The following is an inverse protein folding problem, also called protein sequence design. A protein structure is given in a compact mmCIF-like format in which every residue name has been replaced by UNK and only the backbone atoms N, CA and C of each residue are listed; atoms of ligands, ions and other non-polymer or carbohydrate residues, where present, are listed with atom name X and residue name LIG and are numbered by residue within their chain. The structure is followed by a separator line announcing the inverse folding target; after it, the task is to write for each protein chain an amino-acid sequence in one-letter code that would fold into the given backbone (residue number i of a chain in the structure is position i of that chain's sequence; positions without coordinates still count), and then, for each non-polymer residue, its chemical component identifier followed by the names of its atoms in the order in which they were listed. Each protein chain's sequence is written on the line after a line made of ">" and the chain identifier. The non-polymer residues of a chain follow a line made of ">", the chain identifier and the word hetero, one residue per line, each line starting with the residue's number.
data_IF_193324371677
#
_entry.id   IF_193324371677
#
_cell.length_a   1.000
_cell.length_b   1.000
_cell.length_c   1.000
_cell.angle_alpha   90.00
_cell.angle_beta   90.00
_cell.angle_gamma   90.00
#
_symmetry.space_group_name_H-M   'P 1'
#
loop_
_entity.id
_entity.type
_entity.pdbx_description
1 polymer ?
#
# COMPACT_ATOMS: atom_id res chain seq x y z
N UNK A 1 -2.17 22.24 -0.21
CA UNK A 1 -3.24 20.90 0.56
C UNK A 1 -2.22 19.83 1.36
N UNK A 2 -1.74 19.68 0.33
CA UNK A 2 -0.67 18.33 1.02
C UNK A 2 -0.01 18.65 2.35
N UNK A 3 0.68 19.52 2.34
CA UNK A 3 1.72 20.51 3.25
C UNK A 3 1.15 20.86 4.62
N UNK A 4 0.00 21.40 4.50
CA UNK A 4 -1.01 21.67 5.80
C UNK A 4 -1.73 20.45 6.42
N UNK A 5 -1.91 19.33 5.59
CA UNK A 5 -2.52 17.57 5.87
C UNK A 5 -1.52 17.66 6.72
N UNK A 6 -0.24 17.44 6.30
CA UNK A 6 1.34 16.67 6.77
C UNK A 6 1.48 17.16 7.52
N UNK A 7 1.58 18.73 7.73
CA UNK A 7 1.91 19.69 9.05
C UNK A 7 0.81 19.10 10.23
N UNK A 8 -0.16 19.03 9.81
CA UNK A 8 -1.15 18.40 11.06
C UNK A 8 -0.75 17.55 11.65
N UNK A 9 -0.49 16.16 10.57
CA UNK A 9 0.12 15.16 11.77
C UNK A 9 0.76 14.91 12.48
N UNK A 10 1.84 15.97 11.63
CA UNK A 10 3.55 15.87 12.72
C UNK A 10 3.71 16.95 13.47
N UNK A 11 2.23 17.75 14.28
CA UNK A 11 2.06 18.75 14.72
C UNK A 11 1.28 17.97 16.07
N UNK A 12 0.21 16.74 15.87
CA UNK A 12 -0.47 15.61 16.92
C UNK A 12 1.13 14.89 17.37
N UNK A 13 1.93 13.97 16.24
CA UNK A 13 2.77 13.52 17.02
C UNK A 13 4.21 14.35 18.11
N UNK A 14 4.17 15.52 18.02
CA UNK A 14 4.50 16.53 18.71
C UNK A 14 4.26 16.58 19.51
N UNK A 15 3.05 16.54 19.66
CA UNK A 15 2.09 16.99 21.09
C UNK A 15 2.27 15.70 21.52
N UNK A 16 2.44 14.69 21.49
CA UNK A 16 2.16 13.12 21.88
C UNK A 16 3.13 12.65 22.76
N UNK A 17 4.52 13.27 21.72
CA UNK A 17 6.15 13.09 22.47
C UNK A 17 6.14 13.17 23.79
N UNK A 18 5.19 14.23 25.05
CA UNK A 18 6.03 14.51 26.22
C UNK A 18 4.90 12.94 27.32
N UNK A 19 3.83 12.66 26.16
CA UNK A 19 3.17 11.73 26.85
C UNK A 19 3.43 10.64 26.97
N UNK A 20 4.06 10.42 26.28
CA UNK A 20 4.91 8.99 25.12
C UNK A 20 5.73 7.52 26.39
N UNK A 21 4.56 6.77 26.53
CA UNK A 21 6.08 6.19 27.64
C UNK A 21 6.82 5.65 27.62
N UNK A 22 7.94 4.80 28.53
CA UNK A 22 8.96 4.14 28.10
C UNK A 22 8.67 3.26 26.97
N UNK A 23 9.34 2.80 25.92
CA UNK A 23 9.21 1.79 24.57
C UNK A 23 10.47 0.86 24.07
N UNK A 24 10.23 -0.04 23.43
CA UNK A 24 11.39 -0.84 23.15
C UNK A 24 12.18 -0.29 21.96
N UNK A 25 11.86 1.29 21.64
CA UNK A 25 12.53 2.11 20.93
C UNK A 25 13.54 3.34 21.15
N UNK A 26 12.50 3.42 22.59
CA UNK A 26 13.44 5.12 23.00
C UNK A 26 12.65 4.78 24.53
N UNK A 27 13.63 5.55 25.61
CA UNK A 27 13.33 6.21 26.96
C UNK A 27 11.57 6.93 26.87
N UNK A 28 11.03 7.22 28.10
CA UNK A 28 9.94 8.25 28.41
C UNK A 28 10.16 9.90 27.37
N UNK A 29 8.81 10.19 26.64
CA UNK A 29 9.20 11.40 26.36
C UNK A 29 10.07 11.63 25.29
N UNK A 30 9.91 10.51 24.18
CA UNK A 30 11.23 10.90 23.32
C UNK A 30 11.44 11.82 22.77
N UNK A 31 12.63 12.35 22.06
CA UNK A 31 12.90 12.86 21.25
C UNK A 31 12.47 13.24 20.04
N UNK A 32 12.17 14.09 18.48
CA UNK A 32 11.75 14.38 17.53
C UNK A 32 12.06 13.26 16.88
N UNK A 33 13.39 12.51 16.90
CA UNK A 33 14.06 12.08 15.94
C UNK A 33 14.41 10.26 16.68
N UNK A 34 13.67 10.01 17.68
CA UNK A 34 13.27 8.85 18.15
C UNK A 34 11.58 8.63 18.08
N UNK A 35 10.93 9.53 18.08
CA UNK A 35 9.34 9.42 17.89
C UNK A 35 9.44 8.98 16.55
N UNK A 36 9.38 9.68 15.49
CA UNK A 36 9.65 9.08 14.36
C UNK A 36 10.02 8.29 13.76
N UNK A 37 11.34 7.61 14.52
CA UNK A 37 12.07 5.98 14.18
C UNK A 37 11.77 5.15 14.89
N UNK A 38 9.94 4.99 15.17
CA UNK A 38 9.20 3.86 15.98
C UNK A 38 8.81 2.72 14.73
N UNK A 39 8.99 1.53 15.09
CA UNK A 39 8.20 0.35 14.38
C UNK A 39 9.03 -0.02 13.29
N UNK A 40 8.32 -0.18 12.27
CA UNK A 40 9.22 -0.03 10.76
C UNK A 40 10.22 0.04 10.48
N UNK A 41 10.16 1.81 10.91
CA UNK A 41 11.60 2.49 11.42
C UNK A 41 12.79 2.26 12.01
N UNK A 42 12.79 1.36 12.97
CA UNK A 42 13.72 0.65 13.45
C UNK A 42 14.16 -0.68 12.82
N UNK A 43 13.44 -1.21 12.06
CA UNK A 43 13.81 -2.15 11.41
C UNK A 43 14.61 -1.82 10.08
N UNK A 44 14.38 -0.59 9.45
CA UNK A 44 15.44 0.10 8.93
C UNK A 44 16.57 0.54 8.97
N UNK A 45 16.66 1.46 10.25
CA UNK A 45 17.81 1.71 10.89
C UNK A 45 18.42 0.29 11.11
N UNK A 46 18.30 -0.67 11.45
CA UNK A 46 18.76 -2.17 11.55
C UNK A 46 19.66 -2.37 10.64
N UNK A 47 18.52 -2.36 9.59
CA UNK A 47 19.60 -2.67 8.09
C UNK A 47 20.26 -1.79 7.76
N UNK A 48 20.26 -0.56 7.59
CA UNK A 48 21.11 0.32 7.08
C UNK A 48 22.61 0.30 8.24
N UNK A 49 22.26 -0.09 9.25
CA UNK A 49 23.53 -0.19 10.14
C UNK A 49 24.42 -1.80 10.57
N UNK A 50 23.32 -2.71 9.95
CA UNK A 50 23.99 -4.28 10.19
C UNK A 50 23.79 -4.79 9.08
N UNK A 51 22.81 -4.29 7.85
CA UNK A 51 22.39 -5.34 6.66
C UNK A 51 21.47 -6.36 7.10
N UNK A 52 21.54 -7.36 5.74
CA UNK A 52 20.44 -8.42 5.95
C UNK A 52 21.38 -9.79 6.49
N UNK A 53 20.68 -10.45 7.80
CA UNK A 53 21.58 -11.40 8.10
C UNK A 53 21.73 -12.83 7.49
N UNK A 54 22.82 -13.20 7.37
CA UNK A 54 22.91 -14.69 6.97
C UNK A 54 22.40 -16.24 7.47
N UNK A 55 22.24 -15.53 8.47
CA UNK A 55 21.73 -16.74 9.35
C UNK A 55 20.17 -16.26 9.99
N UNK A 56 19.31 -17.14 9.82
CA UNK A 56 17.85 -17.14 10.55
C UNK A 56 18.16 -17.41 11.94
N UNK A 57 17.67 -16.65 12.97
CA UNK A 57 17.40 -17.39 14.52
C UNK A 57 16.42 -18.01 14.57
N UNK A 58 16.25 -19.09 14.97
CA UNK A 58 14.97 -20.06 15.06
C UNK A 58 14.38 -20.57 16.53
N UNK A 59 13.41 -19.96 16.61
CA UNK A 59 12.56 -20.37 18.31
C UNK A 59 13.19 -21.70 18.74
N UNK A 60 12.63 -22.38 19.55
CA UNK A 60 12.35 -23.28 20.28
C UNK A 60 11.57 -24.50 19.66
N UNK A 61 10.60 -23.77 18.90
CA UNK A 61 9.76 -24.71 18.10
C UNK A 61 10.18 -24.99 16.52
N UNK A 62 11.39 -24.26 16.06
CA UNK A 62 12.11 -24.75 14.90
C UNK A 62 11.36 -23.74 13.83
N UNK A 63 10.65 -22.51 14.38
CA UNK A 63 10.05 -21.43 13.55
C UNK A 63 11.00 -19.95 13.16
N UNK A 64 11.08 -19.92 12.38
CA UNK A 64 11.73 -18.39 12.22
C UNK A 64 11.97 -17.36 12.93
N UNK A 65 12.38 -16.53 13.85
CA UNK A 65 12.16 -15.28 14.03
C UNK A 65 11.98 -13.99 13.29
N UNK A 66 11.72 -13.11 13.95
CA UNK A 66 11.06 -12.01 13.26
C UNK A 66 12.86 -11.06 12.69
N UNK A 67 12.67 -10.97 11.40
CA UNK A 67 14.22 -10.37 11.10
C UNK A 67 13.72 -9.55 10.01
N UNK A 68 15.26 -8.81 9.21
CA UNK A 68 15.02 -7.73 8.03
C UNK A 68 14.85 -8.14 7.34
N UNK A 69 14.89 -9.80 6.71
CA UNK A 69 14.09 -9.55 4.90
C UNK A 69 12.60 -9.77 4.95
N UNK A 70 11.88 -9.28 6.16
CA UNK A 70 10.40 -8.75 5.75
C UNK A 70 10.61 -7.56 4.84
N UNK A 71 11.46 -6.66 5.44
CA UNK A 71 11.55 -5.09 4.94
C UNK A 71 12.50 -5.20 3.63
N UNK A 72 11.84 -4.69 2.94
CA UNK A 72 12.18 -4.30 1.46
C UNK A 72 13.10 -3.32 1.04
N UNK A 73 14.54 -3.48 0.27
CA UNK A 73 16.00 -2.55 0.20
C UNK A 73 15.89 -1.50 -0.08
N UNK A 74 14.71 -0.62 -0.45
CA UNK A 74 15.31 0.49 -1.16
C UNK A 74 15.09 1.45 -0.22
N UNK A 75 14.49 1.52 0.68
CA UNK A 75 14.16 2.64 1.55
C UNK A 75 15.73 2.74 2.85
N UNK A 76 16.04 1.46 3.24
CA UNK A 76 17.49 1.68 3.65
C UNK A 76 18.36 2.12 2.92
N UNK A 77 18.71 1.35 1.95
CA UNK A 77 19.73 1.67 0.71
C UNK A 77 19.52 3.21 0.46
N UNK A 78 18.81 3.84 0.08
CA UNK A 78 18.56 5.28 0.05
C UNK A 78 19.83 6.07 1.28
N UNK A 79 20.15 5.13 2.38
CA UNK A 79 20.93 5.66 3.23
C UNK A 79 20.80 6.85 4.17
N UNK A 80 20.50 6.35 5.58
CA UNK A 80 20.84 7.11 6.26
C UNK A 80 20.17 8.71 7.04
N UNK A 81 20.86 9.50 6.41
CA UNK A 81 20.38 11.19 6.50
C UNK A 81 19.30 11.39 5.18
N UNK A 82 19.43 10.43 4.22
CA UNK A 82 18.36 11.19 3.48
C UNK A 82 16.86 10.56 3.41
N UNK A 83 17.13 9.16 4.25
CA UNK A 83 16.12 8.41 4.48
C UNK A 83 15.00 9.17 4.98
N UNK A 84 15.70 9.88 6.38
CA UNK A 84 14.52 10.94 6.68
C UNK A 84 13.84 12.31 5.72
N UNK A 85 14.61 12.64 4.88
CA UNK A 85 14.40 13.36 3.63
C UNK A 85 13.54 13.47 2.89
N UNK A 86 13.73 11.80 1.89
CA UNK A 86 13.44 10.52 1.09
C UNK A 86 11.91 10.55 1.84
N UNK A 87 11.51 10.24 3.04
CA UNK A 87 9.48 10.17 3.36
C UNK A 87 9.23 11.32 3.03
N UNK A 88 9.40 12.70 3.12
CA UNK A 88 8.92 13.90 3.58
C UNK A 88 8.85 14.39 1.47
N UNK A 89 9.62 14.01 0.86
CA UNK A 89 9.82 13.90 -0.57
C UNK A 89 9.31 13.14 -1.59
N UNK A 90 9.32 11.29 -1.09
CA UNK A 90 8.49 10.68 -1.55
C UNK A 90 6.40 10.88 -1.15
N UNK A 91 6.92 11.38 -0.19
CA UNK A 91 5.05 11.72 0.49
C UNK A 91 4.48 12.82 -0.95
N UNK A 92 5.56 13.98 -0.61
CA UNK A 92 5.20 15.21 -1.61
C UNK A 92 4.95 14.64 -2.83
N UNK A 93 6.00 13.68 -3.72
CA UNK A 93 5.75 13.19 -5.11
C UNK A 93 4.42 12.21 -4.95
N UNK A 94 4.15 11.67 -4.09
CA UNK A 94 3.01 11.39 -4.40
C UNK A 94 1.71 11.52 -4.47
N UNK A 95 1.82 12.86 -3.39
CA UNK A 95 0.84 13.68 -3.87
C UNK A 95 1.00 14.51 -5.05
N UNK A 96 1.55 14.76 -5.80
CA UNK A 96 1.62 15.31 -7.27
C UNK A 96 1.25 14.50 -8.27
N UNK A 97 1.71 12.90 -7.91
CA UNK A 97 1.47 11.80 -9.07
C UNK A 97 0.29 11.54 -9.58
N UNK A 98 -0.35 11.61 -7.64
CA UNK A 98 -2.25 12.26 -7.26
C UNK A 98 -2.68 12.79 -8.08
N UNK A 99 -2.17 13.89 -7.87
CA UNK A 99 -3.14 15.28 -8.56
C UNK A 99 -3.20 14.94 -10.11
N UNK A 100 -1.99 15.30 -10.38
CA UNK A 100 -1.49 14.84 -12.06
C UNK A 100 -2.28 13.23 -13.19
N UNK A 101 -2.44 12.62 -11.82
CA UNK A 101 -3.47 11.21 -12.46
C UNK A 101 -5.03 11.93 -12.61
N UNK A 102 -6.05 12.88 -11.11
CA UNK A 102 -6.90 13.07 -10.79
C UNK A 102 -7.45 13.75 -11.58
N UNK A 103 -6.71 14.98 -11.26
CA UNK A 103 -7.51 16.43 -12.11
C UNK A 103 -7.96 16.32 -13.23
N UNK A 104 -7.11 15.40 -14.34
CA UNK A 104 -7.92 15.13 -15.83
C UNK A 104 -9.47 15.06 -15.52
N UNK A 105 -9.74 14.03 -14.89
CA UNK A 105 -10.83 12.94 -14.85
C UNK A 105 -11.74 13.61 -14.15
N UNK A 106 -11.35 14.34 -12.84
CA UNK A 106 -12.58 14.84 -11.34
C UNK A 106 -12.25 16.34 -11.42
N UNK A 107 -11.32 16.86 -12.13
CA UNK A 107 -11.14 18.47 -11.98
C UNK A 107 -9.92 18.88 -10.50
N UNK A 108 -9.54 19.72 -11.09
CA UNK A 108 -8.77 20.18 -9.61
C UNK A 108 -9.11 20.22 -9.16
N UNK A 109 -10.67 21.04 -8.51
CA UNK A 109 -10.75 21.25 -6.98
C UNK A 109 -11.08 20.05 -6.43
N UNK A 110 -12.11 18.75 -6.89
CA UNK A 110 -11.84 17.25 -6.30
C UNK A 110 -10.87 16.56 -6.26
N UNK A 111 -9.44 16.78 -6.62
CA UNK A 111 -8.62 16.57 -6.84
C UNK A 111 -7.81 17.12 -5.46
N UNK A 112 -7.53 17.92 -5.53
CA UNK A 112 -6.99 18.57 -4.16
C UNK A 112 -7.76 18.03 -2.61
N UNK A 113 -8.88 18.40 -2.65
CA UNK A 113 -9.42 17.17 -1.82
C UNK A 113 -9.21 16.10 -1.77
N UNK A 114 -9.22 15.34 -2.76
CA UNK A 114 -8.56 13.98 -2.74
C UNK A 114 -7.22 13.49 -1.68
N UNK A 115 -6.40 14.65 -2.47
CA UNK A 115 -5.27 14.83 -1.59
C UNK A 115 -5.21 15.25 0.12
N UNK A 116 -6.05 16.36 0.09
CA UNK A 116 -6.30 16.53 1.31
C UNK A 116 -6.84 15.66 2.26
N UNK A 117 -7.66 14.81 1.43
CA UNK A 117 -8.12 13.44 2.32
C UNK A 117 -7.41 12.24 2.99
N UNK A 118 -6.72 12.27 1.90
CA UNK A 118 -5.51 10.99 1.47
C UNK A 118 -4.30 10.90 3.08
N UNK A 119 -4.05 12.64 2.94
CA UNK A 119 -3.00 13.37 3.70
C UNK A 119 -3.20 13.33 5.42
N UNK A 120 -4.46 13.32 5.40
CA UNK A 120 -5.06 13.61 7.02
C UNK A 120 -5.94 12.20 6.78
N UNK A 121 -6.17 11.33 6.47
CA UNK A 121 -6.48 10.15 6.79
C UNK A 121 -5.76 9.62 7.92
N UNK A 122 -6.69 8.78 9.35
CA UNK A 122 -6.46 8.42 10.61
C UNK A 122 -4.51 8.12 10.50
N UNK A 123 -4.25 7.11 9.97
CA UNK A 123 -2.76 6.47 9.45
C UNK A 123 -2.02 7.02 9.02
N UNK A 124 -2.39 8.79 8.39
CA UNK A 124 -1.53 9.41 7.30
C UNK A 124 -0.12 9.95 7.72
N UNK A 125 0.31 10.09 8.98
CA UNK A 125 1.40 9.95 9.46
C UNK A 125 2.83 8.79 9.08
N UNK A 126 2.28 7.57 8.70
CA UNK A 126 3.31 6.60 8.20
C UNK A 126 3.80 7.29 6.53
N UNK A 127 3.09 8.10 6.02
CA UNK A 127 3.25 8.87 4.43
C UNK A 127 4.28 9.88 5.32
N UNK A 128 5.00 10.61 6.47
CA UNK A 128 5.55 11.07 6.93
C UNK A 128 7.05 11.12 7.27
N UNK A 129 6.89 9.56 8.07
CA UNK A 129 7.86 9.26 8.89
C UNK A 129 8.61 8.19 8.18
N UNK A 130 9.78 7.61 8.71
CA UNK A 130 10.51 6.69 7.80
C UNK A 130 9.97 5.34 7.34
N UNK A 131 9.03 5.77 6.81
CA UNK A 131 8.71 4.12 6.65
C UNK A 131 8.47 4.21 4.81
N UNK A 132 8.19 3.11 4.44
CA UNK A 132 8.18 2.33 2.83
C UNK A 132 6.75 2.94 2.48
N UNK A 133 5.88 3.23 2.60
CA UNK A 133 4.58 3.52 2.49
C UNK A 133 4.49 4.24 1.80
N UNK A 134 5.24 5.48 1.87
CA UNK A 134 5.07 6.87 0.62
C UNK A 134 5.74 6.69 -0.48
N UNK A 135 6.95 5.85 -0.22
CA UNK A 135 7.79 5.42 -1.86
C UNK A 135 7.02 4.42 -2.51
N UNK A 136 6.33 3.33 -1.73
CA UNK A 136 4.95 2.38 -2.78
C UNK A 136 4.45 3.20 -3.32
N UNK A 137 3.34 3.98 -2.46
CA UNK A 137 2.65 4.59 -2.95
C UNK A 137 2.93 5.44 -4.11
N UNK A 138 3.65 6.04 -4.14
CA UNK A 138 4.24 6.92 -5.16
C UNK A 138 4.69 6.06 -6.45
N UNK A 139 5.48 5.22 -6.28
CA UNK A 139 6.26 4.31 -7.50
C UNK A 139 4.89 3.70 -8.26
N UNK A 140 4.23 2.91 -7.14
CA UNK A 140 3.15 2.23 -7.69
C UNK A 140 1.89 3.41 -8.65
N UNK A 141 1.27 3.99 -8.21
CA UNK A 141 0.64 5.19 -8.77
C UNK A 141 1.27 5.67 -10.23
N UNK A 142 2.97 6.13 -10.13
CA UNK A 142 3.42 6.07 -11.54
C UNK A 142 3.93 5.09 -12.38
N UNK A 143 3.44 4.43 -11.86
CA UNK A 143 4.32 3.02 -12.47
C UNK A 143 2.56 2.33 -13.34
N UNK A 144 1.33 2.61 -12.71
CA UNK A 144 0.17 2.73 -13.42
C UNK A 144 -0.10 3.73 -14.42
N UNK A 145 -0.06 5.20 -13.81
CA UNK A 145 -0.70 6.44 -14.29
C UNK A 145 0.29 6.09 -15.62
N UNK A 146 1.67 5.61 -15.70
CA UNK A 146 1.68 5.82 -17.13
C UNK A 146 2.18 4.36 -17.81
N UNK A 147 1.82 3.01 -17.32
CA UNK A 147 1.62 1.90 -17.95
C UNK A 147 0.76 2.32 -19.10
N UNK A 148 -0.37 3.05 -19.35
CA UNK A 148 -1.56 3.70 -19.71
C UNK A 148 -0.98 4.52 -20.71
N UNK A 149 0.28 5.04 -21.06
CA UNK A 149 0.29 5.89 -21.95
C UNK A 149 1.50 5.91 -22.76
N UNK A 150 1.94 5.99 -24.05
CA UNK A 150 2.85 5.50 -24.89
C UNK A 150 3.94 6.40 -25.22
N UNK A 151 5.29 5.89 -25.68
CA UNK A 151 6.09 6.95 -25.86
C UNK A 151 7.45 5.77 -24.92
N UNK A 152 8.83 5.91 -26.17
CA UNK A 152 9.62 4.90 -24.83
C UNK A 152 10.33 5.63 -23.93
N UNK A 153 10.55 6.87 -23.42
CA UNK A 153 10.54 7.61 -22.08
C UNK A 153 9.43 7.17 -21.06
N UNK A 154 8.48 7.44 -21.53
CA UNK A 154 7.40 6.94 -20.83
C UNK A 154 7.53 5.45 -19.93
N UNK A 155 7.46 4.41 -21.00
CA UNK A 155 7.52 2.93 -21.08
C UNK A 155 9.25 2.76 -20.12
N UNK A 156 10.09 3.42 -20.11
CA UNK A 156 11.11 3.13 -19.59
C UNK A 156 10.86 3.59 -18.36
N UNK A 157 10.15 5.24 -17.93
CA UNK A 157 9.84 5.73 -16.67
C UNK A 157 8.91 4.63 -15.90
N UNK A 158 8.35 4.02 -16.78
CA UNK A 158 6.96 3.06 -15.88
C UNK A 158 7.92 1.98 -15.66
N UNK A 159 8.85 1.34 -16.32
CA UNK A 159 9.69 0.20 -15.51
C UNK A 159 10.19 0.65 -14.45
N UNK A 160 11.20 1.62 -14.66
CA UNK A 160 11.58 1.82 -13.64
C UNK A 160 11.03 2.08 -11.68
N UNK A 161 9.88 2.55 -12.05
CA UNK A 161 8.61 3.22 -10.93
C UNK A 161 8.23 1.68 -10.91
N UNK A 162 7.59 0.22 -11.27
CA UNK A 162 7.59 -0.71 -11.19
C UNK A 162 8.86 -1.52 -10.54
N UNK A 163 10.20 -1.27 -10.62
CA UNK A 163 11.16 -1.56 -10.27
C UNK A 163 11.12 -1.38 -8.60
N UNK A 164 11.39 -0.32 -8.85
CA UNK A 164 10.94 1.02 -7.31
C UNK A 164 9.86 0.69 -6.57
N UNK A 165 8.76 0.26 -6.89
CA UNK A 165 7.54 -0.36 -6.14
C UNK A 165 8.04 -1.68 -5.84
N UNK A 166 8.48 -2.57 -6.08
CA UNK A 166 8.11 -3.68 -6.07
C UNK A 166 9.45 -3.38 -4.84
N UNK A 167 10.53 -3.48 -4.67
CA UNK A 167 12.09 -3.28 -3.73
C UNK A 167 11.43 -2.09 -2.70
N UNK A 168 10.42 -1.07 -3.08
CA UNK A 168 9.79 -0.30 -2.04
C UNK A 168 8.85 -1.14 -0.73
N UNK A 169 8.08 -2.06 -1.00
CA UNK A 169 7.27 -2.93 0.22
C UNK A 169 6.81 -4.12 -0.96
N UNK A 170 6.79 -5.11 0.05
CA UNK A 170 5.42 -6.54 -0.63
C UNK A 170 4.64 -6.15 -1.73
N UNK A 171 4.36 -5.20 -2.63
CA UNK A 171 3.56 -5.00 -3.33
C UNK A 171 3.79 -5.44 -4.45
N UNK A 172 4.97 -6.22 -4.93
CA UNK A 172 5.16 -6.94 -6.43
C UNK A 172 4.66 -7.83 -6.93
N UNK A 173 3.46 -8.66 -6.10
CA UNK A 173 2.23 -9.84 -6.17
C UNK A 173 1.07 -9.30 -6.61
N UNK A 174 0.42 -8.01 -6.22
CA UNK A 174 -0.56 -7.63 -6.16
C UNK A 174 -0.45 -6.37 -7.49
N UNK A 175 0.52 -5.87 -8.09
CA UNK A 175 1.22 -5.16 -9.10
C UNK A 175 1.37 -6.27 -10.23
N UNK A 176 2.14 -7.15 -10.27
CA UNK A 176 1.96 -8.92 -11.26
C UNK A 176 0.69 -9.09 -11.91
N UNK A 177 -0.33 -8.97 -11.04
CA UNK A 177 -1.40 -9.31 -10.67
C UNK A 177 -1.90 -8.39 -11.51
N UNK A 178 -2.26 -7.40 -11.38
CA UNK A 178 -3.14 -6.12 -11.49
C UNK A 178 -2.64 -5.37 -13.09
N UNK A 179 -0.94 -5.91 -13.38
CA UNK A 179 -0.50 -5.50 -14.55
C UNK A 179 -1.00 -6.43 -15.83
N UNK A 180 -1.16 -7.99 -15.49
CA UNK A 180 -1.06 -8.66 -16.21
C UNK A 180 -2.73 -8.89 -16.53
N UNK A 181 -3.60 -8.44 -15.45
CA UNK A 181 -5.29 -8.52 -15.65
C UNK A 181 -5.47 -7.27 -16.72
N UNK A 182 -4.78 -6.63 -16.39
CA UNK A 182 -4.78 -5.17 -17.10
C UNK A 182 -4.48 -5.59 -19.21
N UNK A 183 -3.19 -6.00 -19.18
CA UNK A 183 -2.54 -6.76 -20.34
C UNK A 183 -4.16 -8.04 -21.13
N UNK A 184 -4.76 -8.67 -20.64
CA UNK A 184 -5.16 -9.87 -20.54
C UNK A 184 -6.55 -8.83 -21.28
N UNK A 185 -7.32 -8.17 -20.64
CA UNK A 185 -8.11 -7.25 -21.01
C UNK A 185 -8.11 -6.33 -22.00
N UNK A 186 -7.02 -6.20 -22.65
CA UNK A 186 -6.28 -5.84 -23.29
C UNK A 186 -6.74 -6.50 -24.90
N UNK A 187 -6.03 -7.83 -24.49
CA UNK A 187 -5.72 -8.65 -25.85
C UNK A 187 -7.49 -9.09 -25.66
N UNK A 188 -8.33 -9.30 -24.77
CA UNK A 188 -10.13 -9.66 -25.08
C UNK A 188 -10.64 -8.97 -25.82
N UNK A 189 -10.00 -7.96 -25.51
CA UNK A 189 -10.83 -6.70 -27.01
C UNK A 189 -10.54 -6.54 -27.83
N UNK A 190 -9.43 -7.16 -28.32
CA UNK A 190 -8.75 -7.62 -29.86
C UNK A 190 -10.13 -8.33 -30.87
N UNK A 191 -10.54 -9.10 -29.79
CA UNK A 191 -12.08 -10.26 -30.09
C UNK A 191 -13.21 -9.67 -31.71
N UNK A 192 -12.70 -10.26 -32.86
CA UNK A 192 -13.83 -9.78 -33.94
C UNK A 192 -15.36 -9.10 -33.40
N UNK A 193 -15.77 -8.55 -34.12
CA UNK A 193 -16.99 -7.66 -33.90
C UNK A 193 -17.92 -8.35 -33.52
N UNK A 194 -18.36 -9.86 -33.54
CA UNK A 194 -19.12 -10.74 -33.30
C UNK A 194 -19.25 -11.10 -31.30
N UNK A 195 -17.67 -11.10 -31.62
CA UNK A 195 -17.72 -11.19 -30.09
C UNK A 195 -17.78 -10.71 -28.90
N UNK A 196 -18.01 -9.09 -29.46
CA UNK A 196 -17.42 -7.90 -28.39
C UNK A 196 -19.11 -7.51 -27.62
N UNK A 197 -20.24 -8.17 -28.04
CA UNK A 197 -21.71 -8.27 -27.63
C UNK A 197 -22.03 -8.82 -26.09
N UNK A 198 -21.17 -9.87 -26.04
CA UNK A 198 -22.01 -10.80 -24.94
C UNK A 198 -20.79 -10.70 -23.64
N UNK A 199 -19.68 -10.16 -23.75
CA UNK A 199 -18.65 -9.88 -22.48
C UNK A 199 -18.29 -8.67 -22.06
N UNK A 200 -19.00 -7.33 -22.91
CA UNK A 200 -19.07 -6.06 -22.47
C UNK A 200 -20.29 -5.75 -21.06
N UNK A 201 -21.63 -6.56 -21.44
CA UNK A 201 -22.43 -6.14 -20.60
C UNK A 201 -22.89 -6.74 -19.37
N UNK A 202 -22.14 -6.52 -18.42
CA UNK A 202 -22.24 -6.64 -16.89
C UNK A 202 -21.26 -6.59 -16.35
N UNK A 203 -19.92 -6.59 -16.62
CA UNK A 203 -18.93 -7.04 -15.31
C UNK A 203 -17.97 -5.94 -15.51
N UNK A 204 -17.45 -5.47 -16.30
CA UNK A 204 -16.54 -4.99 -17.12
C UNK A 204 -16.92 -3.23 -17.10
N UNK A 205 -15.98 -2.02 -16.85
CA UNK A 205 -16.24 -1.16 -16.97
C UNK A 205 -16.12 -0.67 -18.25
N UNK A 206 -17.43 0.55 -18.84
CA UNK A 206 -17.13 0.57 -20.29
C UNK A 206 -15.89 1.90 -19.75
N UNK A 207 -14.61 1.81 -20.29
CA UNK A 207 -13.56 2.91 -20.06
C UNK A 207 -13.84 2.97 -21.30
N UNK A 208 -13.81 4.58 -21.33
CA UNK A 208 -13.55 5.29 -22.47
C UNK A 208 -12.52 5.22 -22.73
N UNK A 209 -11.66 4.47 -23.34
CA UNK A 209 -9.91 3.68 -24.00
C UNK A 209 -10.31 4.37 -25.24
N UNK A 210 -8.53 4.99 -26.07
CA UNK A 210 -8.97 5.20 -27.10
C UNK A 210 -9.50 3.81 -28.12
N UNK A 211 -9.99 3.86 -29.44
CA UNK A 211 -10.51 2.88 -30.44
C UNK A 211 -10.01 2.32 -31.10
N UNK A 212 -9.82 0.86 -30.90
CA UNK A 212 -9.20 0.03 -31.42
C UNK A 212 -7.85 -0.43 -30.34
N UNK A 213 -7.40 -1.64 -30.84
CA UNK A 213 -6.27 -2.63 -30.10
C UNK A 213 -4.79 -1.77 -30.67
N UNK A 214 -4.52 -1.21 -29.35
CA UNK A 214 -3.18 -0.92 -29.21
C UNK A 214 -2.19 -1.77 -28.95
N UNK A 215 -1.34 -2.36 -30.17
CA UNK A 215 -0.32 -3.70 -30.05
C UNK A 215 1.02 -2.43 -28.81
N UNK A 216 0.88 -1.43 -29.22
CA UNK A 216 1.97 -0.64 -28.69
C UNK A 216 2.01 -1.20 -26.92
N UNK A 217 0.92 -0.84 -26.56
CA UNK A 217 0.20 -0.84 -25.32
C UNK A 217 -0.14 -2.50 -24.47
N UNK A 218 -0.09 -2.97 -25.24
CA UNK A 218 0.05 -5.03 -25.35
C UNK A 218 1.66 -4.85 -24.89
N UNK A 219 2.24 -5.03 -25.67
CA UNK A 219 3.53 -5.47 -25.90
C UNK A 219 3.67 -4.59 -24.24
N UNK A 220 3.75 -3.20 -24.13
CA UNK A 220 3.98 -2.60 -22.95
C UNK A 220 3.59 -3.27 -21.74
N UNK A 221 2.32 -3.65 -21.34
CA UNK A 221 1.70 -4.66 -20.33
C UNK A 221 2.49 -5.23 -20.18
N UNK A 222 2.48 -5.99 -21.23
CA UNK A 222 3.28 -7.84 -20.79
C UNK A 222 4.90 -7.56 -20.98
N UNK A 223 5.40 -6.51 -21.21
CA UNK A 223 6.61 -6.29 -20.38
C UNK A 223 6.73 -6.05 -19.24
N UNK A 224 5.99 -4.81 -18.28
CA UNK A 224 5.49 -4.66 -17.42
C UNK A 224 5.56 -5.81 -16.48
N UNK A 225 4.25 -6.57 -17.08
CA UNK A 225 3.88 -7.80 -16.19
C UNK A 225 5.02 -8.78 -15.42
N UNK A 226 6.00 -8.70 -16.77
CA UNK A 226 6.88 -9.97 -16.65
C UNK A 226 8.07 -9.19 -15.53
N UNK A 227 8.09 -7.55 -16.06
CA UNK A 227 9.50 -7.43 -15.24
C UNK A 227 8.92 -7.38 -13.50
N UNK A 228 7.49 -7.01 -13.27
CA UNK A 228 6.95 -6.53 -12.09
C UNK A 228 7.27 -8.02 -11.43
N UNK A 229 7.02 -9.23 -12.20
CA UNK A 229 7.04 -11.06 -11.31
C UNK A 229 7.97 -11.29 -11.56
N UNK A 230 9.65 -10.87 -12.02
CA UNK A 230 10.69 -11.01 -11.92
C UNK A 230 11.19 -10.34 -10.50
N UNK A 231 11.16 -8.94 -9.97
CA UNK A 231 11.22 -8.32 -9.21
C UNK A 231 10.55 -9.00 -8.20
N UNK A 232 9.44 -9.60 -8.16
CA UNK A 232 9.06 -10.08 -6.96
C UNK A 232 9.52 -10.95 -6.62
N UNK A 233 10.05 -12.04 -7.55
CA UNK A 233 10.75 -13.19 -7.19
C UNK A 233 11.94 -13.06 -6.63
N UNK A 234 12.22 -12.10 -7.20
CA UNK A 234 13.97 -11.38 -7.44
C UNK A 234 14.36 -11.55 -5.41
N UNK A 235 13.53 -10.97 -4.91
CA UNK A 235 13.52 -10.62 -3.25
C UNK A 235 13.70 -12.00 -2.52
N UNK A 236 12.69 -13.15 -2.60
CA UNK A 236 12.96 -14.17 -2.23
C UNK A 236 13.99 -14.48 -2.59
N UNK A 237 14.36 -15.10 -3.76
CA UNK A 237 15.90 -15.45 -4.18
C UNK A 237 17.17 -14.84 -3.34
N UNK A 238 17.13 -13.74 -3.79
CA UNK A 238 18.11 -13.33 -2.62
C UNK A 238 18.21 -13.66 -1.31
N UNK A 239 17.23 -13.64 -0.80
CA UNK A 239 16.83 -13.90 0.90
C UNK A 239 17.57 -15.48 0.87
N UNK A 240 17.13 -16.74 0.10
CA UNK A 240 17.38 -17.83 -0.32
C UNK A 240 19.17 -17.94 -0.63
N UNK A 241 19.18 -17.15 -1.60
CA UNK A 241 21.13 -16.94 -1.84
C UNK A 241 22.15 -16.70 -0.70
N UNK A 242 21.37 -15.90 -0.07
CA UNK A 242 21.80 -15.29 1.39
C UNK A 242 22.10 -15.99 2.48
N UNK A 243 20.80 -16.43 2.86
CA UNK A 243 21.18 -17.48 3.90
C UNK A 243 20.88 -19.20 3.77
N UNK A 244 21.20 -19.53 2.42
CA UNK A 244 21.27 -21.23 1.60
C UNK A 244 19.85 -21.61 2.09
N UNK A 245 18.42 -20.87 2.88
CA UNK A 245 17.44 -21.61 3.18
C UNK A 245 16.26 -21.36 2.12
N UNK A 246 16.05 -21.95 1.40
CA UNK A 246 15.13 -21.77 0.04
C UNK A 246 13.98 -21.33 0.72
N UNK A 247 13.20 -21.18 1.86
CA UNK A 247 11.71 -20.64 2.43
C UNK A 247 11.71 -19.52 3.13
N UNK A 248 13.14 -18.86 3.00
CA UNK A 248 14.19 -17.98 4.01
C UNK A 248 13.17 -16.69 4.40
N UNK A 249 12.40 -16.12 2.71
CA UNK A 249 11.28 -15.27 3.30
C UNK A 249 10.04 -15.25 3.54
N UNK A 250 9.29 -16.57 3.16
CA UNK A 250 8.35 -17.12 3.03
C UNK A 250 8.04 -17.36 4.82
N UNK A 251 8.90 -18.25 5.57
CA UNK A 251 9.57 -18.24 6.97
C UNK A 251 9.39 -16.64 7.74
N UNK A 252 10.47 -16.12 7.43
CA UNK A 252 9.94 -14.57 7.68
C UNK A 252 8.89 -14.00 7.89
N UNK A 253 8.22 -13.68 6.48
CA UNK A 253 6.72 -13.22 6.44
C UNK A 253 6.09 -13.92 7.75
N UNK A 254 5.79 -15.15 8.03
CA UNK A 254 4.91 -15.78 8.77
C UNK A 254 5.60 -15.68 9.88
N UNK A 255 6.39 -15.49 10.69
CA UNK A 255 7.34 -15.43 12.01
C UNK A 255 6.19 -14.04 12.52
N UNK A 256 5.78 -13.47 11.80
CA UNK A 256 5.03 -12.19 12.71
C UNK A 256 3.29 -12.84 13.13
N UNK A 257 3.02 -14.01 12.30
CA UNK A 257 1.68 -14.55 12.38
C UNK A 257 1.93 -16.50 12.78
N UNK A 258 1.77 -16.77 14.26
CA UNK A 258 1.85 -18.28 14.19
C UNK A 258 2.68 -19.25 13.62
N UNK A 259 3.94 -18.71 12.32
CA UNK A 259 4.49 -19.49 11.71
C UNK A 259 4.00 -20.37 10.21
N UNK A 260 2.37 -19.42 10.12
CA UNK A 260 1.89 -20.41 9.44
C UNK A 260 1.33 -19.61 8.18
N UNK A 261 1.43 -19.74 6.86
CA UNK A 261 0.82 -19.38 5.66
C UNK A 261 -0.73 -20.13 5.25
N UNK A 262 -1.63 -19.46 5.45
CA UNK A 262 -2.79 -20.57 5.44
C UNK A 262 -3.59 -19.12 4.77
N UNK A 263 -3.72 -19.41 3.21
CA UNK A 263 -4.31 -18.62 2.20
C UNK A 263 -5.72 -18.23 2.46
N UNK A 264 -6.34 -16.55 2.78
CA UNK A 264 -7.83 -16.74 2.98
C UNK A 264 -8.29 -16.64 4.83
N UNK A 265 -7.49 -17.90 5.24
CA UNK A 265 -7.79 -18.22 6.89
C UNK A 265 -7.82 -17.00 7.74
N UNK A 266 -7.12 -16.52 7.72
CA UNK A 266 -6.71 -15.45 8.89
C UNK A 266 -7.91 -14.36 8.80
N UNK A 267 -8.42 -13.58 7.41
CA UNK A 267 -9.23 -12.66 7.76
C UNK A 267 -10.70 -13.33 8.72
N UNK A 268 -11.08 -14.64 8.61
CA UNK A 268 -12.16 -15.26 9.46
C UNK A 268 -11.43 -15.21 11.11
N UNK A 269 -10.47 -16.00 11.23
CA UNK A 269 -9.99 -15.88 12.30
C UNK A 269 -9.61 -14.43 13.26
N UNK A 270 -9.26 -13.27 12.51
CA UNK A 270 -8.96 -11.92 12.87
C UNK A 270 -10.32 -11.21 13.08
N UNK A 271 -11.34 -11.76 11.97
CA UNK A 271 -12.36 -10.77 12.14
C UNK A 271 -13.47 -11.56 13.72
N UNK A 272 -13.03 -12.88 14.16
CA UNK A 272 -13.62 -13.23 15.67
C UNK A 272 -13.04 -12.15 16.60
N UNK A 273 -11.53 -12.12 16.50
CA UNK A 273 -10.73 -11.71 17.36
C UNK A 273 -11.33 -10.24 17.68
N UNK A 274 -11.58 -9.30 16.37
CA UNK A 274 -12.36 -7.88 16.95
C UNK A 274 -12.98 -8.14 17.07
N UNK A 275 -14.16 -8.43 16.49
CA UNK A 275 -15.81 -8.44 17.61
C UNK A 275 -15.97 -9.62 18.14
N UNK A 276 -15.47 -10.59 18.73
CA UNK A 276 -16.28 -11.67 19.31
C UNK A 276 -16.30 -13.26 17.91
N UNK A 277 -16.34 -14.09 18.76
CA UNK A 277 -16.21 -15.19 17.98
C UNK A 277 -17.78 -15.43 16.71
N UNK A 278 -18.72 -14.81 17.50
CA UNK A 278 -20.38 -15.08 16.92
C UNK A 278 -20.46 -13.80 15.98
N UNK A 279 -19.77 -12.72 15.99
CA UNK A 279 -20.27 -11.79 15.29
C UNK A 279 -18.63 -11.49 13.87
N UNK A 280 -17.90 -12.28 14.16
CA UNK A 280 -16.24 -11.99 12.90
C UNK A 280 -16.98 -12.60 11.61
N UNK A 281 -18.23 -13.83 11.57
CA UNK A 281 -18.69 -14.40 9.94
C UNK A 281 -19.45 -12.34 9.97
N UNK A 282 -20.20 -12.20 10.32
CA UNK A 282 -20.95 -10.91 10.08
C UNK A 282 -19.58 -9.82 9.39
N UNK A 283 -18.92 -9.70 10.30
CA UNK A 283 -18.12 -8.33 10.11
C UNK A 283 -17.27 -8.66 8.87
N UNK A 284 -16.71 -10.45 8.60
CA UNK A 284 -16.43 -10.19 7.18
C UNK A 284 -17.27 -10.56 6.21
N UNK A 285 -18.26 -10.83 6.42
CA UNK A 285 -19.03 -10.29 5.25
C UNK A 285 -19.80 -8.98 5.20
N UNK A 286 -19.69 -8.30 6.13
CA UNK A 286 -19.82 -7.12 5.96
C UNK A 286 -18.43 -6.15 5.19
N UNK A 287 -17.00 -6.23 5.33
CA UNK A 287 -16.06 -6.34 4.77
C UNK A 287 -16.38 -6.92 3.15
N UNK A 288 -16.59 -7.94 2.66
CA UNK A 288 -16.27 -8.28 1.17
C UNK A 288 -17.42 -7.96 0.30
N UNK A 289 -18.72 -7.77 1.05
CA UNK A 289 -19.74 -6.46 0.80
C UNK A 289 -19.34 -5.08 0.69
N UNK A 290 -18.52 -4.28 1.20
CA UNK A 290 -18.06 -3.22 1.19
C UNK A 290 -16.85 -2.97 0.05
N UNK A 291 -16.00 -4.36 -0.27
CA UNK A 291 -15.41 -4.31 -0.77
C UNK A 291 -15.45 -4.40 -2.47
N UNK A 292 -16.48 -5.68 -2.04
CA UNK A 292 -17.57 -5.45 -3.62
C UNK A 292 -17.90 -4.12 -4.66
N UNK A 293 -18.40 -3.33 -3.50
CA UNK A 293 -19.23 -2.16 -3.83
C UNK A 293 -18.29 -1.24 -3.97
N UNK A 294 -16.93 -1.51 -3.27
CA UNK A 294 -16.12 -0.02 -3.77
C UNK A 294 -15.68 -0.22 -5.21
N UNK A 295 -14.98 -1.21 -5.26
CA UNK A 295 -14.79 -2.30 -6.74
C UNK A 295 -15.69 -2.20 -8.02
N UNK A 296 -17.05 -1.56 -7.42
CA UNK A 296 -18.12 -1.68 -8.49
C UNK A 296 -18.24 -0.71 -8.52
N UNK A 297 -18.38 0.59 -7.80
CA UNK A 297 -18.34 2.00 -7.65
C UNK A 297 -17.80 2.61 -9.65
N UNK A 298 -18.55 3.07 -9.73
CA UNK A 298 -18.47 4.05 -11.20
C UNK A 298 -18.05 5.39 -11.12
N UNK A 299 -17.63 5.76 -9.73
CA UNK A 299 -16.35 6.90 -9.79
C UNK A 299 -15.37 6.13 -9.95
N UNK A 300 -14.81 4.85 -9.18
CA UNK A 300 -13.40 4.07 -9.32
C UNK A 300 -13.59 3.51 -10.65
N UNK A 301 -14.40 3.09 -11.49
CA UNK A 301 -13.46 3.34 -13.04
C UNK A 301 -13.81 3.91 -13.47
N UNK A 302 -14.40 5.24 -13.39
CA UNK A 302 -13.80 6.55 -14.27
C UNK A 302 -12.27 7.02 -13.76
N UNK A 303 -11.20 6.20 -13.46
CA UNK A 303 -10.25 6.34 -12.91
C UNK A 303 -9.05 5.96 -13.88
N UNK A 304 -9.88 4.57 -14.66
CA UNK A 304 -9.27 4.14 -15.27
C UNK A 304 -8.99 2.50 -15.29
N UNK A 305 -8.70 2.04 -16.27
CA UNK A 305 -8.02 0.19 -16.04
C UNK A 305 -7.19 0.28 -14.88
N UNK A 306 -6.20 1.03 -15.04
CA UNK A 306 -4.90 0.61 -14.06
C UNK A 306 -5.19 1.03 -12.54
N UNK A 307 -6.16 2.07 -12.17
CA UNK A 307 -6.69 1.93 -10.69
C UNK A 307 -7.29 0.92 -10.37
N UNK A 308 -8.56 0.94 -11.30
CA UNK A 308 -9.63 -0.59 -11.00
C UNK A 308 -8.71 -2.12 -10.93
N UNK A 309 -7.86 -2.21 -11.91
CA UNK A 309 -7.37 -3.75 -12.31
C UNK A 309 -5.97 -3.62 -10.49
N UNK A 310 -5.35 -2.91 -9.82
CA UNK A 310 -4.63 -2.37 -8.90
C UNK A 310 -5.76 -3.17 -7.59
N UNK A 311 -6.62 -1.95 -7.41
CA UNK A 311 -7.12 -2.44 -6.35
C UNK A 311 -8.25 -3.61 -6.56
N UNK A 312 -8.28 -3.93 -7.26
CA UNK A 312 -8.70 -5.32 -7.63
C UNK A 312 -8.17 -6.68 -7.09
N UNK A 313 -6.64 -6.91 -7.46
CA UNK A 313 -5.40 -7.38 -7.52
C UNK A 313 -5.26 -6.98 -5.93
N UNK A 314 -5.02 -6.13 -5.25
CA UNK A 314 -4.50 -5.80 -4.36
C UNK A 314 -5.57 -6.07 -3.23
N UNK A 315 -6.91 -5.93 -3.51
CA UNK A 315 -7.61 -6.77 -2.51
C UNK A 315 -7.68 -8.08 -2.52
N UNK A 316 -7.90 -8.37 -3.87
CA UNK A 316 -7.43 -9.99 -3.54
C UNK A 316 -6.15 -10.66 -2.94
N UNK A 317 -5.28 -9.60 -3.05
CA UNK A 317 -3.98 -9.87 -2.32
C UNK A 317 -3.92 -10.03 -0.83
N UNK A 318 -4.67 -8.99 -0.44
CA UNK A 318 -4.72 -9.07 1.17
C UNK A 318 -5.56 -9.85 1.36
N UNK A 319 -6.84 -10.43 0.61
CA UNK A 319 -7.81 -11.33 0.86
C UNK A 319 -7.09 -12.61 0.97
N UNK A 320 -5.91 -12.82 0.45
CA UNK A 320 -5.36 -14.12 0.58
C UNK A 320 -4.07 -14.54 1.34
N UNK A 321 -3.63 -12.94 1.65
CA UNK A 321 -2.10 -12.71 2.20
C UNK A 321 -2.04 -12.52 3.51
N UNK A 322 -3.19 -11.27 3.68
CA UNK A 322 -2.93 -10.49 4.73
C UNK A 322 -3.33 -11.25 5.79
N UNK A 323 -2.98 -10.60 7.12
CA UNK A 323 -3.56 -11.03 8.36
C UNK A 323 -3.91 -9.89 9.25
N UNK A 324 -5.20 -9.68 9.18
CA UNK A 324 -5.69 -8.39 9.78
C UNK A 324 -6.09 -7.64 11.09
N UNK A 325 -4.98 -7.63 11.57
CA UNK A 325 -4.37 -7.15 12.85
C UNK A 325 -4.19 -5.17 12.70
N UNK A 326 -4.08 -4.34 13.87
CA UNK A 326 -4.18 -3.23 13.80
C UNK A 326 -3.51 -2.59 12.88
N UNK A 327 -2.49 -3.25 11.99
CA UNK A 327 -2.01 -2.77 10.78
C UNK A 327 -2.88 -2.39 9.66
N UNK A 328 -3.45 -3.39 9.57
CA UNK A 328 -4.92 -3.09 8.32
C UNK A 328 -4.88 -1.46 7.86
N UNK A 329 -5.23 -0.60 9.10
CA UNK A 329 -5.17 0.67 8.65
C UNK A 329 -4.54 0.92 7.57
N UNK A 330 -3.18 0.96 8.18
CA UNK A 330 -2.15 1.41 6.90
C UNK A 330 -1.80 0.15 6.01
N UNK A 331 -2.14 -0.80 5.91
CA UNK A 331 -1.85 -1.68 4.63
C UNK A 331 -3.26 -1.15 3.42
N UNK A 332 -4.22 -0.47 4.15
CA UNK A 332 -5.04 -0.27 3.02
C UNK A 332 -5.00 0.90 2.74
N UNK A 333 -3.68 1.96 3.12
CA UNK A 333 -3.29 3.08 2.07
C UNK A 333 -3.05 2.86 0.35
N UNK A 334 -2.43 1.91 0.12
CA UNK A 334 -1.99 1.58 -1.40
C UNK A 334 -3.46 1.54 -2.02
N UNK A 335 -5.27 1.37 -0.91
CA UNK A 335 -6.32 1.32 -2.09
C UNK A 335 -6.75 2.58 -2.34
N UNK A 336 -5.60 3.88 -1.93
CA UNK A 336 -5.67 5.32 -2.26
C UNK A 336 -6.72 5.41 -3.59
N UNK A 337 -6.85 4.74 -5.06
CA UNK A 337 -7.86 5.00 -6.11
C UNK A 337 -9.29 4.81 -5.69
N UNK A 338 -9.51 4.32 -4.92
CA UNK A 338 -10.92 3.85 -3.86
C UNK A 338 -11.27 5.03 -3.45
N UNK A 339 -10.10 6.20 -2.35
CA UNK A 339 -10.66 6.66 -1.58
C UNK A 339 -10.61 7.95 -2.07
N UNK A 340 -9.81 8.36 -3.60
CA UNK A 340 -10.07 9.11 -4.23
C UNK A 340 -11.07 9.57 -5.05
N UNK A 341 -11.44 8.37 -5.42
CA UNK A 341 -12.85 8.24 -6.29
C UNK A 341 -13.68 8.82 -5.38
N UNK A 342 -14.01 8.17 -3.85
CA UNK A 342 -14.80 8.37 -3.09
C UNK A 342 -15.06 10.12 -2.44
N UNK A 343 -13.80 10.73 -2.77
CA UNK A 343 -13.76 11.66 -2.20
C UNK A 343 -14.21 12.84 -3.48
N UNK A 344 -14.06 12.69 -4.82
CA UNK A 344 -14.23 13.31 -5.88
C UNK A 344 -15.67 13.32 -5.91
N UNK A 345 -16.31 11.96 -5.30
CA UNK A 345 -17.62 12.39 -5.49
C UNK A 345 -18.75 12.76 -4.36
N UNK A 346 -17.88 13.18 -2.97
CA UNK A 346 -18.87 14.17 -2.10
C UNK A 346 -18.88 15.07 -2.25
N UNK A 347 -19.95 16.02 -1.36
CA UNK A 347 -20.33 17.34 -1.83
C UNK A 347 -19.42 17.92 -1.07
N UNK A 348 -19.15 19.43 -0.84
CA UNK A 348 -18.51 20.05 0.30
C UNK A 348 -18.90 19.79 1.31
N UNK A 349 -20.10 19.85 2.27
CA UNK A 349 -20.12 19.60 3.09
C UNK A 349 -19.92 18.06 3.83
N UNK A 350 -19.85 17.27 2.89
CA UNK A 350 -19.24 15.96 3.53
C UNK A 350 -17.81 15.69 3.24
N UNK A 351 -17.00 16.41 2.57
CA UNK A 351 -15.70 16.18 2.80
C UNK A 351 -15.14 17.22 3.66
N UNK A 352 -15.85 18.33 4.14
CA UNK A 352 -15.53 19.10 5.53
C UNK A 352 -15.38 18.10 6.47
N UNK A 353 -16.77 17.60 6.63
CA UNK A 353 -17.33 16.58 7.72
C UNK A 353 -16.16 14.67 7.74
N UNK A 354 -15.80 14.47 6.59
CA UNK A 354 -14.96 13.51 6.51
C UNK A 354 -13.58 14.03 7.05
N UNK A 355 -12.93 15.30 6.51
CA UNK A 355 -11.79 15.69 6.61
C UNK A 355 -11.53 16.01 8.05
N UNK A 356 -12.57 16.34 9.16
CA UNK A 356 -12.89 16.75 10.75
C UNK A 356 -12.67 15.26 10.95
N UNK A 357 -13.27 14.24 10.32
CA UNK A 357 -13.11 12.43 11.02
C UNK A 357 -11.99 12.09 11.13
N UNK A 358 -11.13 12.01 9.57
CA UNK A 358 -9.68 11.95 9.50
C UNK A 358 -8.84 12.44 10.51
N UNK A 359 -9.10 13.81 10.76
CA UNK A 359 -8.08 14.43 11.47
C UNK A 359 -8.42 14.11 13.01
N UNK A 360 -9.57 13.97 13.59
CA UNK A 360 -9.98 13.07 15.20
C UNK A 360 -9.34 12.12 15.25
N UNK A 361 -9.35 11.34 14.15
CA UNK A 361 -9.18 9.80 13.53
C UNK A 361 -7.48 9.89 13.58
N UNK A 362 -6.85 10.80 13.52
CA UNK A 362 -5.43 10.60 13.55
C UNK A 362 -4.80 11.19 14.96
N UNK A 363 -5.57 11.53 16.01
CA UNK A 363 -5.18 11.91 17.47
C UNK A 363 -5.31 10.59 18.03
N UNK A 364 -6.80 9.66 17.74
CA UNK A 364 -6.83 8.97 18.24
C UNK A 364 -5.70 7.67 17.71
N UNK A 365 -5.28 7.53 16.70
CA UNK A 365 -4.28 6.40 16.38
C UNK A 365 -3.01 6.99 16.24
N UNK A 366 -2.26 7.82 16.16
CA UNK A 366 -1.32 8.27 16.96
C UNK A 366 -1.04 7.80 18.38
N UNK A 367 -2.03 8.29 19.33
CA UNK A 367 -2.28 8.46 20.85
C UNK A 367 -2.16 6.90 21.11
N UNK A 368 -2.80 6.35 20.61
CA UNK A 368 -3.43 4.96 20.76
C UNK A 368 -2.49 4.02 20.38
N UNK A 369 -2.13 3.80 18.53
CA UNK A 369 -1.41 2.89 18.06
C UNK A 369 -0.16 3.10 17.91
N UNK A 370 0.35 3.81 17.62
CA UNK A 370 1.57 5.01 17.42
C UNK A 370 2.17 4.78 19.21
N UNK A 371 1.56 5.82 20.06
CA UNK A 371 2.31 6.00 21.07
C UNK A 371 2.62 4.34 22.27
N UNK A 372 0.92 4.18 22.68
CA UNK A 372 -0.04 3.12 23.58
C UNK A 372 0.37 1.60 22.97
N UNK A 373 0.58 1.64 22.02
CA UNK A 373 0.98 -0.29 21.66
C UNK A 373 1.79 -1.01 21.78
N UNK A 374 2.41 -0.03 22.50
CA UNK A 374 3.86 -1.25 23.28
C UNK A 374 3.08 -1.65 24.33
N UNK A 375 2.01 -0.64 25.03
CA UNK A 375 1.52 -1.75 26.26
C UNK A 375 0.95 -3.08 26.09
N UNK A 376 0.61 -2.89 24.59
CA UNK A 376 -0.40 -3.96 24.07
C UNK A 376 -0.04 -4.63 23.12
N UNK A 377 0.76 -5.46 23.46
CA UNK A 377 1.79 -6.21 21.77
C UNK A 377 1.10 -6.76 21.09
N UNK A 378 -0.07 -6.69 20.77
CA UNK A 378 -0.86 -7.06 19.57
C UNK A 378 -1.41 -5.68 19.09
N UNK A 379 -1.02 -4.65 19.23
CA UNK A 379 -1.75 -3.65 18.19
C UNK A 379 -0.49 -2.49 17.91
N UNK A 380 -0.38 -3.31 16.62
CA UNK A 380 0.86 -2.77 15.73
C UNK A 380 0.50 -1.60 14.91
N UNK A 381 1.06 -0.33 14.12
CA UNK A 381 0.87 0.48 13.71
C UNK A 381 0.38 0.36 12.14
#
# INVERSE_FOLDING_TARGET
>A
MWGAASAVSLIILRLSAPDTPRTIWAPPSPTWLEHISFWDSGWYNRIDQQGYPSALAVDADGHVDQNAWAFMPLLPALAGGIARATGWSSSAGAAVVMDRWLAPVVGERASLWAVALMWSSPCALVLQVPYAESLGLLFTAAALALAGRGGRGRSALAAACVVLAAFSRPIGVPLTLALGAWWLWELAGERPPGARGRWRSGLLPAVSGPSGPDRGRQVRLLALTILSGACTLAWPVLAWLSTGRGDAYTATETAWRDGSLTPFAPWLSRSGWWVGPHLGPLLLAGILVVAAAALSAPSLRRLGPGAWFWCTAYVVYLLAFFDPTTSVFRILLPLAPVAWALAASLSLRRRILLLTTCVVGQLFWIGWVWDLSVRVTQWVP
#
